data_IF_889993297342
#
_entry.id   IF_889993297342
#
_cell.length_a   1.000
_cell.length_b   1.000
_cell.length_c   1.000
_cell.angle_alpha   90.00
_cell.angle_beta   90.00
_cell.angle_gamma   90.00
#
_symmetry.space_group_name_H-M   'P 1'
#
loop_
_entity.id
_entity.type
_entity.pdbx_description
1 polymer ?
#
# COMPACT_ATOMS: atom_id res chain seq x y z
N UNK A 1 -3.81 15.49 3.90
CA UNK A 1 -2.45 14.45 4.64
C UNK A 1 -1.88 13.83 3.69
N UNK A 2 -2.25 13.61 2.39
CA UNK A 2 -1.00 13.49 1.79
C UNK A 2 -1.70 14.73 0.79
N UNK A 3 -0.72 15.37 -0.09
CA UNK A 3 -0.85 16.79 -0.57
C UNK A 3 -0.11 15.38 -1.85
N UNK A 4 -1.80 15.81 -2.91
CA UNK A 4 -1.57 15.51 -3.92
C UNK A 4 -1.88 16.08 -5.05
N UNK A 5 -0.96 16.83 -5.91
CA UNK A 5 -0.94 17.37 -6.57
C UNK A 5 -0.41 17.49 -8.11
N UNK A 6 -1.13 16.35 -8.62
CA UNK A 6 -0.62 15.88 -9.84
C UNK A 6 -1.00 16.91 -11.13
N UNK A 7 -0.44 17.37 -12.08
CA UNK A 7 -0.97 18.24 -12.98
C UNK A 7 -1.98 17.61 -13.84
N UNK A 8 -2.92 18.02 -14.79
CA UNK A 8 -3.89 17.12 -15.83
C UNK A 8 -2.58 16.73 -17.34
N UNK A 9 -3.17 15.63 -17.75
CA UNK A 9 -2.10 15.36 -18.91
C UNK A 9 -2.13 16.25 -19.84
N UNK A 10 -0.48 17.03 -19.95
CA UNK A 10 -0.61 17.69 -21.34
C UNK A 10 0.18 19.31 -20.89
N UNK A 11 -0.05 19.76 -19.09
CA UNK A 11 0.33 20.67 -18.53
C UNK A 11 1.79 20.16 -18.37
N UNK A 12 2.56 19.28 -17.85
CA UNK A 12 3.53 19.35 -17.32
C UNK A 12 4.48 18.04 -18.57
N UNK A 13 5.17 18.25 -19.61
CA UNK A 13 5.68 17.01 -19.77
C UNK A 13 6.55 16.57 -19.27
N UNK A 14 7.08 16.97 -17.99
CA UNK A 14 7.87 16.03 -17.28
C UNK A 14 7.19 15.20 -16.82
N UNK A 15 6.40 15.52 -16.17
CA UNK A 15 5.48 14.51 -15.43
C UNK A 15 4.54 13.45 -16.36
N UNK A 16 4.25 14.09 -17.88
CA UNK A 16 4.21 13.12 -18.42
C UNK A 16 4.72 11.88 -18.92
N UNK A 17 6.13 12.32 -19.26
CA UNK A 17 6.96 11.60 -19.56
C UNK A 17 7.72 10.24 -18.16
N UNK A 18 7.43 10.58 -16.80
CA UNK A 18 7.87 10.43 -15.54
C UNK A 18 7.26 8.32 -15.31
N UNK A 19 7.51 7.71 -14.61
CA UNK A 19 6.66 6.76 -14.58
C UNK A 19 5.52 6.98 -13.68
N UNK A 20 4.59 6.01 -13.47
CA UNK A 20 2.82 6.44 -13.39
C UNK A 20 3.63 7.15 -11.44
N UNK A 21 2.61 7.52 -11.18
CA UNK A 21 2.61 8.04 -9.50
C UNK A 21 1.74 6.68 -8.96
N UNK A 22 2.19 5.93 -8.15
CA UNK A 22 1.76 4.92 -7.40
C UNK A 22 1.49 4.88 -6.33
N UNK A 23 0.22 4.99 -5.43
CA UNK A 23 -0.50 4.96 -4.05
C UNK A 23 -0.74 3.66 -4.01
N UNK A 24 0.34 2.80 -2.73
CA UNK A 24 -0.43 1.61 -2.31
C UNK A 24 -1.13 1.50 -1.21
N UNK A 25 -1.87 0.58 -1.09
CA UNK A 25 -2.59 0.65 -0.41
C UNK A 25 -2.82 -0.90 0.00
N UNK A 26 -2.91 -1.65 1.49
CA UNK A 26 -3.13 -2.68 1.94
C UNK A 26 -4.11 -2.23 2.96
N UNK A 27 -5.22 -3.36 3.10
CA UNK A 27 -6.39 -3.31 3.79
C UNK A 27 -7.57 -3.00 3.04
N UNK A 28 -7.77 -3.08 1.80
CA UNK A 28 -8.84 -2.74 1.28
C UNK A 28 -10.05 -2.72 1.73
N UNK A 29 -10.66 -3.53 2.25
CA UNK A 29 -11.60 -3.74 3.44
C UNK A 29 -13.28 -3.56 2.32
N UNK A 30 -13.86 -2.03 2.09
CA UNK A 30 -15.12 -1.81 1.59
C UNK A 30 -14.88 -0.93 0.18
N UNK A 31 -13.38 -0.59 0.29
CA UNK A 31 -12.86 0.79 -0.78
C UNK A 31 -13.57 2.26 -0.68
N UNK A 32 -13.33 2.21 0.64
CA UNK A 32 -13.92 3.58 0.86
C UNK A 32 -12.91 4.69 1.13
N UNK A 33 -11.61 4.07 2.17
CA UNK A 33 -10.18 4.84 1.77
C UNK A 33 -9.77 4.79 0.25
N UNK A 34 -9.51 3.82 -0.54
CA UNK A 34 -9.51 3.31 -1.90
C UNK A 34 -9.87 4.28 -3.11
N UNK A 35 -11.52 4.82 -3.24
CA UNK A 35 -12.30 5.70 -3.21
C UNK A 35 -11.86 7.16 -3.16
N UNK A 36 -11.60 7.46 -1.76
CA UNK A 36 -11.50 8.89 -1.64
C UNK A 36 -9.41 9.37 -2.22
N UNK A 37 -8.67 8.37 -2.05
CA UNK A 37 -7.61 8.19 -2.72
C UNK A 37 -7.91 8.05 -4.44
N UNK A 38 -9.06 7.64 -5.15
CA UNK A 38 -8.81 7.58 -6.24
C UNK A 38 -9.23 9.00 -6.77
N UNK A 39 -10.32 9.72 -6.11
CA UNK A 39 -10.78 10.88 -6.23
C UNK A 39 -9.52 11.75 -6.16
N UNK A 40 -8.30 12.07 -5.23
CA UNK A 40 -7.56 13.00 -5.57
C UNK A 40 -6.63 12.71 -6.87
N UNK A 41 -6.39 11.72 -7.55
CA UNK A 41 -5.94 11.46 -8.18
C UNK A 41 -6.28 11.35 -9.62
N UNK A 42 -7.72 11.41 -9.63
CA UNK A 42 -8.41 11.57 -11.13
C UNK A 42 -8.56 12.17 -12.04
N UNK A 43 -7.71 13.52 -11.90
CA UNK A 43 -7.54 14.68 -12.57
C UNK A 43 -5.93 14.33 -13.42
N UNK A 44 -5.57 13.97 -12.75
CA UNK A 44 -4.33 13.21 -13.43
C UNK A 44 -4.12 12.14 -14.58
N UNK A 45 -5.14 11.30 -14.50
CA UNK A 45 -5.30 10.44 -15.56
C UNK A 45 -6.03 10.90 -17.26
N UNK A 46 -6.00 10.33 -18.34
CA UNK A 46 -6.52 10.92 -19.20
C UNK A 46 -8.06 10.12 -19.26
N UNK A 47 -8.94 11.14 -19.89
CA UNK A 47 -10.48 10.26 -19.62
C UNK A 47 -10.85 8.98 -20.30
N UNK A 48 -11.61 8.54 -19.39
CA UNK A 48 -12.24 7.15 -19.90
C UNK A 48 -13.18 7.73 -20.66
N UNK A 49 -13.03 6.88 -21.62
CA UNK A 49 -14.12 6.80 -22.79
C UNK A 49 -15.51 6.44 -22.10
N UNK A 50 -16.31 6.90 -22.75
CA UNK A 50 -17.79 6.44 -22.15
C UNK A 50 -18.50 5.10 -22.40
N UNK A 51 -18.35 4.30 -23.66
CA UNK A 51 -18.44 3.00 -23.85
C UNK A 51 -17.40 2.12 -23.13
N UNK A 52 -16.06 2.27 -22.23
CA UNK A 52 -15.37 1.63 -21.68
C UNK A 52 -15.91 1.92 -20.33
N UNK A 53 -16.64 2.89 -19.89
CA UNK A 53 -16.93 3.07 -18.69
C UNK A 53 -18.41 2.38 -18.90
N UNK A 54 -18.90 2.49 -19.69
CA UNK A 54 -20.21 1.69 -19.77
C UNK A 54 -20.08 0.23 -19.68
N UNK A 55 -19.16 -0.35 -20.11
CA UNK A 55 -18.99 -1.77 -20.59
C UNK A 55 -18.49 -2.54 -18.70
N UNK A 56 -17.38 -1.52 -18.18
CA UNK A 56 -16.79 -1.71 -16.84
C UNK A 56 -17.99 -1.79 -16.05
N UNK A 57 -18.87 -0.95 -16.03
CA UNK A 57 -19.99 -0.55 -15.16
C UNK A 57 -21.03 -2.13 -15.45
N UNK A 58 -20.88 -2.79 -16.46
CA UNK A 58 -21.96 -3.57 -16.56
C UNK A 58 -21.16 -5.03 -16.19
N UNK A 59 -19.90 -4.88 -16.90
CA UNK A 59 -19.08 -6.27 -17.13
C UNK A 59 -19.26 -7.10 -16.01
N UNK A 60 -20.05 -8.74 -16.59
CA UNK A 60 -19.55 -9.78 -15.13
C UNK A 60 -18.27 -9.65 -15.16
N UNK A 61 -18.30 -10.60 -13.65
CA UNK A 61 -16.70 -11.11 -13.08
C UNK A 61 -16.53 -12.45 -13.95
N UNK A 62 -15.83 -12.54 -14.72
CA UNK A 62 -14.98 -14.02 -14.58
C UNK A 62 -15.04 -15.28 -13.87
N UNK A 63 -15.76 -15.94 -14.29
CA UNK A 63 -16.48 -17.11 -13.11
C UNK A 63 -15.32 -18.31 -12.59
N UNK A 64 -15.01 -18.44 -10.98
CA UNK A 64 -14.10 -18.98 -10.32
C UNK A 64 -13.46 -20.15 -11.22
N UNK A 65 -14.51 -20.94 -11.99
CA UNK A 65 -13.91 -22.10 -12.17
C UNK A 65 -13.27 -21.71 -13.84
N UNK A 66 -13.38 -20.83 -14.18
CA UNK A 66 -12.53 -20.44 -15.13
C UNK A 66 -10.88 -20.17 -14.44
N UNK A 67 -10.74 -20.14 -13.45
CA UNK A 67 -9.47 -19.22 -12.55
C UNK A 67 -8.85 -19.95 -12.80
N UNK A 68 -9.44 -21.86 -12.00
CA UNK A 68 -8.75 -23.03 -11.88
C UNK A 68 -8.59 -23.75 -13.23
N UNK A 69 -9.21 -23.37 -14.46
CA UNK A 69 -9.33 -24.43 -15.40
C UNK A 69 -7.10 -24.73 -15.92
N UNK A 70 -7.10 -26.06 -15.37
CA UNK A 70 -5.74 -26.41 -15.96
C UNK A 70 -6.26 -26.60 -17.46
N UNK A 71 -5.02 -25.37 -18.57
CA UNK A 71 -5.13 -25.49 -19.70
C UNK A 71 -4.51 -27.24 -20.27
N UNK A 72 -5.13 -27.30 -21.33
CA UNK A 72 -5.33 -29.01 -21.64
C UNK A 72 -4.12 -28.61 -22.76
N UNK A 73 -3.02 -29.66 -22.97
CA UNK A 73 -1.66 -29.27 -23.59
C UNK A 73 -1.79 -29.52 -25.17
N UNK A 74 -2.61 -29.74 -25.52
CA UNK A 74 -2.99 -29.84 -26.94
C UNK A 74 -3.66 -28.78 -27.61
N UNK A 75 -4.34 -27.50 -26.71
CA UNK A 75 -4.50 -26.34 -27.71
C UNK A 75 -3.52 -25.27 -27.71
N UNK A 76 -3.46 -24.88 -28.95
CA UNK A 76 -2.76 -24.33 -29.62
C UNK A 76 -2.23 -22.79 -29.18
N UNK A 77 -1.51 -22.19 -29.28
CA UNK A 77 -0.60 -20.70 -28.28
C UNK A 77 -1.74 -19.77 -29.21
N UNK A 78 -2.19 -18.86 -28.38
CA UNK A 78 -2.96 -17.53 -28.48
C UNK A 78 -2.09 -16.85 -28.71
N UNK A 79 -1.38 -16.28 -29.51
CA UNK A 79 -0.71 -15.03 -29.59
C UNK A 79 -1.52 -14.15 -28.99
N UNK A 80 -1.41 -12.91 -28.20
CA UNK A 80 -1.41 -11.87 -27.95
C UNK A 80 -1.77 -12.06 -25.93
N UNK A 81 -0.57 -11.39 -24.97
CA UNK A 81 -0.88 -11.21 -24.17
C UNK A 81 -1.92 -11.11 -22.85
N UNK A 82 -2.73 -12.16 -23.39
CA UNK A 82 -3.56 -12.38 -22.26
C UNK A 82 -3.04 -12.72 -20.59
N UNK A 83 -2.66 -12.42 -19.66
CA UNK A 83 -2.00 -13.09 -18.33
C UNK A 83 -2.58 -14.46 -18.06
N UNK A 84 -1.12 -15.05 -17.86
CA UNK A 84 -1.26 -16.91 -17.52
C UNK A 84 -2.56 -17.38 -16.93
N UNK A 85 -3.56 -16.88 -15.72
CA UNK A 85 -4.39 -16.84 -14.90
C UNK A 85 -5.56 -15.55 -14.91
N UNK A 86 -6.91 -15.28 -15.12
CA UNK A 86 -7.58 -14.92 -14.74
C UNK A 86 -7.67 -14.31 -13.26
N UNK A 87 -7.35 -12.80 -13.24
CA UNK A 87 -7.09 -12.82 -11.15
C UNK A 87 -8.30 -12.74 -10.71
N UNK A 88 -8.64 -12.16 -9.30
CA UNK A 88 -9.58 -12.40 -8.67
C UNK A 88 -10.79 -11.45 -9.09
N UNK A 89 -10.87 -10.19 -9.73
CA UNK A 89 -11.08 -8.94 -10.03
C UNK A 89 -12.04 -9.32 -11.57
N UNK A 90 -11.02 -10.39 -12.73
CA UNK A 90 -11.27 -9.63 -13.63
C UNK A 90 -12.83 -9.83 -14.16
N UNK A 91 -12.83 -8.69 -15.40
CA UNK A 91 -14.10 -8.92 -15.95
C UNK A 91 -14.06 -9.36 -17.73
N UNK A 92 -15.33 -9.60 -17.40
CA UNK A 92 -16.16 -10.09 -19.15
C UNK A 92 -16.36 -8.80 -20.04
N UNK A 93 -15.58 -8.29 -20.68
CA UNK A 93 -16.04 -7.28 -21.42
C UNK A 93 -16.66 -7.46 -22.55
N UNK A 94 -17.79 -6.61 -22.90
CA UNK A 94 -18.79 -7.42 -24.15
C UNK A 94 -18.37 -7.30 -25.54
N UNK A 95 -17.09 -6.62 -25.84
CA UNK A 95 -16.50 -6.34 -27.04
C UNK A 95 -15.52 -6.37 -27.23
N UNK A 96 -14.39 -6.77 -28.30
CA UNK A 96 -13.36 -6.77 -28.69
C UNK A 96 -12.61 -5.23 -29.00
N UNK A 97 -13.55 -4.31 -29.02
CA UNK A 97 -13.54 -3.40 -28.99
C UNK A 97 -13.07 -2.73 -27.56
N UNK A 98 -13.86 -2.72 -26.67
CA UNK A 98 -13.72 -2.43 -25.05
C UNK A 98 -12.67 -3.14 -24.84
N UNK A 99 -12.41 -4.45 -25.03
CA UNK A 99 -11.13 -5.00 -24.48
C UNK A 99 -9.85 -4.08 -25.33
N UNK A 100 -9.96 -4.05 -26.29
CA UNK A 100 -9.05 -2.84 -26.95
C UNK A 100 -8.80 -1.58 -26.03
N UNK A 101 -9.52 -0.94 -26.13
CA UNK A 101 -9.74 0.40 -25.24
C UNK A 101 -9.38 0.04 -23.68
N UNK A 102 -10.14 -0.99 -23.21
CA UNK A 102 -9.15 -1.22 -21.88
C UNK A 102 -7.91 -1.46 -21.56
N UNK A 103 -7.22 -1.93 -23.00
CA UNK A 103 -5.49 -2.11 -22.96
C UNK A 103 -4.89 -1.24 -23.10
N UNK A 104 -5.25 -0.56 -24.15
CA UNK A 104 -5.00 0.68 -24.51
C UNK A 104 -4.68 1.60 -23.44
N UNK A 105 -5.65 2.32 -21.96
CA UNK A 105 -6.21 2.83 -21.28
C UNK A 105 -5.15 2.48 -20.33
N UNK A 106 -4.96 0.96 -19.83
CA UNK A 106 -4.13 0.60 -18.69
C UNK A 106 -2.79 1.25 -18.51
N UNK A 107 -1.71 1.07 -19.21
CA UNK A 107 -0.67 1.61 -19.50
C UNK A 107 -0.38 3.28 -20.02
N UNK A 108 -1.76 3.93 -20.25
CA UNK A 108 -1.97 5.27 -20.72
C UNK A 108 -2.41 6.42 -19.12
N UNK A 109 -2.22 5.48 -18.30
CA UNK A 109 -2.63 5.75 -16.63
C UNK A 109 -1.33 6.85 -15.97
N UNK A 110 -1.58 7.91 -15.49
CA UNK A 110 0.05 8.85 -14.82
C UNK A 110 -0.40 8.75 -13.43
N UNK A 111 -0.84 8.04 -12.74
CA UNK A 111 -2.06 7.86 -11.59
C UNK A 111 -2.26 6.80 -11.16
N UNK A 112 -1.89 5.99 -10.23
CA UNK A 112 -2.89 4.89 -10.26
C UNK A 112 -2.69 4.31 -8.49
N UNK A 113 -3.86 4.01 -7.68
CA UNK A 113 -3.96 2.95 -6.69
C UNK A 113 -3.64 1.61 -6.50
N UNK A 114 -2.86 1.47 -6.18
CA UNK A 114 -2.85 -0.14 -6.31
C UNK A 114 -3.12 -0.92 -4.20
N UNK A 115 -4.43 -1.80 -4.67
CA UNK A 115 -5.20 -1.72 -3.03
C UNK A 115 -5.59 -2.95 -3.49
N UNK A 116 -4.68 -3.59 -1.97
CA UNK A 116 -4.60 -4.61 -1.99
C UNK A 116 -5.03 -5.49 -0.91
N UNK A 117 -5.88 -6.61 -1.14
CA UNK A 117 -6.47 -7.34 0.39
C UNK A 117 -6.17 -8.36 0.40
N UNK A 118 -6.08 -9.40 1.61
CA UNK A 118 -5.80 -10.56 1.60
C UNK A 118 -6.92 -11.58 1.22
N UNK A 119 -8.23 -10.83 1.49
CA UNK A 119 -9.43 -11.93 1.69
C UNK A 119 -9.75 -11.22 -0.10
N UNK A 120 -9.91 -12.60 -0.89
CA UNK A 120 -10.44 -12.11 -2.24
C UNK A 120 -12.46 -11.32 -2.10
N UNK A 121 -12.97 -11.81 -1.28
CA UNK A 121 -14.28 -11.37 -0.92
C UNK A 121 -14.38 -10.02 -0.63
N UNK A 122 -13.98 -9.26 0.16
CA UNK A 122 -13.65 -8.19 0.79
C UNK A 122 -13.12 -7.47 -1.13
N UNK A 123 -11.98 -7.84 -1.29
CA UNK A 123 -11.27 -7.31 -2.43
C UNK A 123 -12.63 -7.23 -3.70
N UNK A 124 -13.29 -8.20 -3.82
CA UNK A 124 -14.23 -8.38 -4.47
C UNK A 124 -15.23 -7.44 -4.51
N UNK A 125 -16.05 -7.70 -3.53
CA UNK A 125 -16.65 -6.40 -2.74
C UNK A 125 -16.21 -4.90 -2.99
N UNK A 126 -15.31 -4.30 -2.70
CA UNK A 126 -14.34 -2.92 -2.89
C UNK A 126 -14.89 -2.86 -4.59
N UNK A 127 -13.90 -4.10 -5.36
CA UNK A 127 -14.50 -3.78 -6.48
C UNK A 127 -15.62 -3.40 -7.50
N UNK A 128 -16.56 -4.07 -6.54
CA UNK A 128 -17.28 -3.79 -7.16
C UNK A 128 -18.14 -2.38 -6.54
N UNK A 129 -18.26 -1.72 -5.44
CA UNK A 129 -18.28 -0.66 -4.89
C UNK A 129 -17.44 -0.12 -5.68
N UNK A 130 -16.34 0.26 -6.15
CA UNK A 130 -15.58 1.35 -6.70
C UNK A 130 -16.08 1.80 -7.91
N UNK A 131 -15.84 0.72 -9.06
CA UNK A 131 -16.92 0.36 -10.21
C UNK A 131 -17.82 1.06 -9.89
N UNK A 132 -19.44 0.55 -9.23
CA UNK A 132 -20.79 1.14 -8.80
C UNK A 132 -20.80 2.73 -8.68
N UNK A 133 -19.37 3.32 -7.89
CA UNK A 133 -19.46 4.62 -7.26
C UNK A 133 -19.39 5.56 -8.32
N UNK A 134 -20.11 6.53 -8.55
CA UNK A 134 -20.57 7.87 -9.74
C UNK A 134 -20.37 6.95 -10.99
N UNK A 135 -20.69 5.87 -11.15
CA UNK A 135 -21.09 5.42 -12.61
C UNK A 135 -19.64 5.04 -13.24
N UNK A 136 -19.18 4.75 -12.20
CA UNK A 136 -18.04 4.05 -12.87
C UNK A 136 -16.72 4.97 -13.11
N UNK A 137 -16.45 6.30 -12.27
CA UNK A 137 -16.23 7.20 -12.73
C UNK A 137 -14.22 7.17 -12.27
N UNK A 138 -14.55 6.41 -11.30
CA UNK A 138 -12.82 6.04 -10.96
C UNK A 138 -12.31 4.61 -10.78
N UNK A 139 -13.35 3.43 -11.83
CA UNK A 139 -12.52 2.11 -12.00
C UNK A 139 -11.85 2.04 -12.59
N UNK A 140 -10.80 2.68 -13.36
CA UNK A 140 -9.68 2.31 -14.12
C UNK A 140 -8.39 3.68 -13.00
N UNK A 141 -8.65 4.56 -12.26
CA UNK A 141 -7.58 4.70 -11.47
C UNK A 141 -7.40 4.20 -10.28
N UNK A 142 -7.94 2.81 -10.41
CA UNK A 142 -7.52 1.54 -9.34
C UNK A 142 -7.24 0.30 -9.99
N UNK A 143 -6.15 -0.37 -8.92
CA UNK A 143 -5.94 -1.85 -9.75
C UNK A 143 -6.15 -2.44 -8.31
N UNK A 144 -6.89 -3.54 -8.22
CA UNK A 144 -7.05 -4.20 -6.87
C UNK A 144 -6.52 -5.89 -7.31
N UNK A 145 -5.61 -5.91 -5.82
CA UNK A 145 -5.25 -7.39 -6.17
C UNK A 145 -5.29 -8.23 -5.07
N UNK A 146 -5.13 -9.11 -5.00
CA UNK A 146 -5.70 -10.37 -3.88
C UNK A 146 -4.36 -10.88 -3.63
N UNK A 147 -3.54 -10.98 -2.15
CA UNK A 147 -2.62 -11.91 -1.72
C UNK A 147 -1.40 -10.64 -0.76
N UNK A 148 -0.54 -11.54 -0.26
CA UNK A 148 -0.26 -10.63 0.76
C UNK A 148 0.98 -9.53 0.19
N UNK A 149 1.14 -8.63 1.13
CA UNK A 149 1.94 -7.50 0.87
C UNK A 149 3.37 -7.67 -0.05
N UNK A 150 3.67 -8.96 0.88
CA UNK A 150 5.31 -9.28 0.46
C UNK A 150 5.18 -10.14 -1.19
N UNK A 151 4.24 -10.97 -1.15
CA UNK A 151 4.17 -11.62 -2.57
C UNK A 151 4.04 -10.57 -3.61
N UNK A 152 3.17 -9.48 -3.31
CA UNK A 152 2.34 -8.15 -4.34
C UNK A 152 3.87 -7.30 -4.49
N UNK A 153 4.42 -7.11 -3.49
CA UNK A 153 5.88 -6.21 -3.86
C UNK A 153 7.11 -7.08 -4.30
N UNK A 154 7.46 -8.11 -4.02
CA UNK A 154 8.56 -8.94 -4.52
C UNK A 154 8.64 -9.49 -6.15
N UNK A 155 7.10 -9.73 -6.17
CA UNK A 155 6.60 -9.93 -7.64
C UNK A 155 7.07 -8.67 -8.81
N UNK A 156 6.75 -7.78 -7.80
CA UNK A 156 6.84 -5.95 -8.57
C UNK A 156 8.41 -5.82 -9.07
N UNK A 157 9.13 -6.15 -8.08
CA UNK A 157 10.79 -5.91 -8.12
C UNK A 157 10.90 -7.82 -9.12
N UNK A 158 10.40 -8.34 -9.35
CA UNK A 158 10.91 -9.68 -10.15
C UNK A 158 10.55 -8.93 -11.45
N UNK A 159 9.45 -8.64 -11.68
CA UNK A 159 9.36 -8.08 -13.48
C UNK A 159 9.69 -6.85 -13.46
N UNK A 160 9.99 -5.73 -12.64
CA UNK A 160 10.09 -4.38 -12.83
C UNK A 160 11.75 -4.03 -12.90
N UNK A 161 12.58 -5.23 -11.73
CA UNK A 161 13.52 -4.53 -11.24
C UNK A 161 13.73 -3.80 -9.98
N UNK A 162 15.03 -3.95 -9.32
CA UNK A 162 15.32 -3.25 -8.20
C UNK A 162 14.92 -1.73 -7.60
N UNK A 163 14.51 -1.23 -8.39
CA UNK A 163 14.17 0.24 -8.41
C UNK A 163 13.06 0.76 -7.27
N UNK A 164 12.82 1.69 -6.37
CA UNK A 164 11.32 2.08 -6.05
C UNK A 164 10.64 2.61 -7.00
N UNK A 165 9.28 2.33 -7.02
CA UNK A 165 8.23 2.35 -7.53
C UNK A 165 7.30 3.05 -6.81
N UNK A 166 6.79 3.01 -5.90
CA UNK A 166 5.67 3.92 -5.02
C UNK A 166 5.80 5.11 -4.60
N UNK A 167 4.79 6.31 -4.82
CA UNK A 167 5.30 7.45 -4.40
C UNK A 167 5.00 7.58 -2.89
N UNK A 168 3.67 6.82 -1.85
CA UNK A 168 3.05 6.70 -0.69
C UNK A 168 2.85 4.98 -0.78
N UNK A 169 2.59 4.74 0.52
CA UNK A 169 2.13 3.19 0.85
C UNK A 169 0.86 3.66 2.15
N UNK A 170 0.00 3.01 2.21
CA UNK A 170 -0.77 2.80 3.26
C UNK A 170 -1.08 1.40 3.45
N UNK A 171 -0.82 1.46 4.98
CA UNK A 171 -1.11 0.37 5.91
C UNK A 171 -2.35 0.46 6.67
N UNK A 172 -3.46 0.04 6.22
CA UNK A 172 -4.73 -0.33 7.35
C UNK A 172 -4.80 -1.96 7.73
N UNK A 173 -4.18 -2.74 8.38
CA UNK A 173 -3.62 -3.70 8.54
C UNK A 173 -3.89 -4.23 10.52
N UNK A 174 -4.34 -5.44 10.96
CA UNK A 174 -4.85 -5.43 12.24
C UNK A 174 -3.59 -5.65 12.79
N UNK A 175 -2.25 -5.62 12.48
CA UNK A 175 -1.15 -5.48 12.88
C UNK A 175 -0.04 -5.17 11.66
N UNK A 176 0.33 -4.12 11.57
CA UNK A 176 1.26 -3.68 10.43
C UNK A 176 3.00 -4.79 10.17
N UNK A 177 3.15 -5.30 11.67
CA UNK A 177 4.41 -5.95 11.79
C UNK A 177 4.07 -7.44 12.03
N UNK A 178 2.90 -8.20 11.33
CA UNK A 178 2.74 -9.65 11.30
C UNK A 178 3.97 -9.97 10.29
N UNK A 179 4.57 -9.56 9.43
CA UNK A 179 5.32 -9.98 8.29
C UNK A 179 6.48 -8.93 8.61
N UNK A 180 7.61 -9.26 8.89
CA UNK A 180 8.76 -8.28 8.35
C UNK A 180 9.35 -8.29 7.72
N UNK A 181 9.18 -9.38 6.74
CA UNK A 181 9.18 -9.12 5.30
C UNK A 181 8.39 -8.10 4.16
N UNK A 182 7.47 -7.86 4.67
CA UNK A 182 6.42 -6.71 4.30
C UNK A 182 7.03 -5.41 4.40
N UNK A 183 7.75 -5.24 5.82
CA UNK A 183 7.99 -3.64 5.71
C UNK A 183 8.91 -3.56 5.28
N UNK A 184 9.99 -4.22 4.94
CA UNK A 184 11.26 -3.82 4.59
C UNK A 184 11.03 -3.95 2.75
N UNK A 185 10.23 -4.60 2.61
CA UNK A 185 9.57 -4.39 0.78
C UNK A 185 8.67 -3.55 0.37
N UNK A 186 7.69 -2.85 1.82
CA UNK A 186 7.17 -1.62 1.08
C UNK A 186 8.43 -0.64 1.66
N UNK A 187 9.31 -0.32 2.46
CA UNK A 187 10.35 0.27 2.95
C UNK A 187 11.07 0.36 1.06
N UNK A 188 11.08 -0.80 0.36
CA UNK A 188 12.61 -0.65 -0.83
C UNK A 188 11.20 -0.38 -1.62
N UNK A 189 10.00 -0.40 -1.77
CA UNK A 189 9.55 0.21 -2.99
C UNK A 189 8.84 1.45 -2.87
N UNK A 190 9.03 1.85 -1.65
CA UNK A 190 8.38 3.72 -2.05
C UNK A 190 9.93 4.49 -2.18
N UNK A 191 9.51 5.43 -3.10
CA UNK A 191 10.67 6.74 -3.42
C UNK A 191 11.35 7.13 -2.36
N UNK A 192 12.01 7.67 -2.61
CA UNK A 192 12.62 8.64 -1.77
C UNK A 192 11.27 10.06 -1.48
N UNK A 193 11.64 10.37 -0.37
CA UNK A 193 10.38 11.35 0.27
C UNK A 193 9.06 10.84 -0.30
N UNK A 194 8.87 9.59 -0.28
CA UNK A 194 7.52 9.07 -0.15
C UNK A 194 7.22 8.76 1.19
N UNK A 195 5.99 8.82 1.09
CA UNK A 195 4.64 8.55 2.67
C UNK A 195 4.31 7.31 3.30
N UNK A 196 4.90 6.70 3.97
CA UNK A 196 4.49 5.74 4.58
C UNK A 196 3.08 6.09 5.50
N UNK A 197 1.89 5.73 5.48
CA UNK A 197 1.04 6.39 6.14
C UNK A 197 0.94 4.97 6.98
N UNK A 198 0.36 4.76 8.46
CA UNK A 198 -0.31 3.52 9.68
C UNK A 198 -1.27 3.85 10.16
N UNK A 199 -2.12 3.03 9.07
CA UNK A 199 -3.34 2.91 10.55
C UNK A 199 -3.39 1.79 11.73
N UNK A 200 -3.20 2.67 13.04
CA UNK A 200 -3.31 1.48 14.27
C UNK A 200 -4.60 1.83 15.26
N UNK A 201 -4.94 0.97 15.68
CA UNK A 201 -6.01 1.41 16.44
C UNK A 201 -5.28 1.67 17.85
N UNK A 202 -3.97 1.35 18.32
CA UNK A 202 -3.42 1.82 19.12
C UNK A 202 -2.24 2.92 19.48
N UNK A 203 -2.43 3.83 19.66
CA UNK A 203 -0.88 4.36 19.76
C UNK A 203 0.32 3.90 20.14
N UNK A 204 0.44 2.88 20.98
CA UNK A 204 1.45 1.92 21.31
C UNK A 204 1.77 1.33 20.00
N UNK A 205 1.16 0.78 18.97
CA UNK A 205 1.36 0.40 17.88
C UNK A 205 2.36 1.28 17.11
N UNK A 206 1.86 2.36 16.82
CA UNK A 206 2.44 3.34 16.13
C UNK A 206 3.95 3.57 16.57
N UNK A 207 3.89 3.54 17.70
CA UNK A 207 5.33 3.64 18.47
C UNK A 207 6.38 3.03 18.73
N UNK A 208 5.92 1.58 18.99
CA UNK A 208 6.05 0.22 18.65
C UNK A 208 6.77 0.06 17.40
N UNK A 209 6.20 1.02 16.20
CA UNK A 209 6.73 0.69 14.75
C UNK A 209 7.64 1.70 14.78
N UNK A 210 7.74 2.93 15.32
CA UNK A 210 9.21 3.73 14.92
C UNK A 210 9.91 2.83 16.08
N UNK A 211 9.75 2.23 16.92
CA UNK A 211 11.00 2.08 17.42
C UNK A 211 11.97 0.93 16.59
N UNK A 212 10.52 -0.43 16.15
CA UNK A 212 11.12 -1.37 15.51
C UNK A 212 12.16 -0.77 14.24
N UNK A 213 11.56 0.46 13.82
CA UNK A 213 11.97 0.91 12.48
C UNK A 213 13.50 1.72 12.94
N UNK A 214 13.57 2.35 13.73
CA UNK A 214 15.20 2.74 14.22
C UNK A 214 15.74 1.85 14.56
N UNK A 215 15.69 0.87 15.41
CA UNK A 215 16.44 -0.65 15.91
C UNK A 215 17.22 -1.10 14.24
N UNK A 216 15.78 -1.35 13.42
CA UNK A 216 16.34 -1.96 11.96
C UNK A 216 17.03 -1.20 11.13
N UNK A 217 17.40 0.17 11.46
CA UNK A 217 17.72 1.16 10.38
C UNK A 217 17.46 1.44 9.29
N UNK A 218 15.99 1.51 9.45
CA UNK A 218 14.95 1.68 8.10
C UNK A 218 15.07 3.40 8.16
N UNK A 219 14.82 3.58 6.98
CA UNK A 219 14.90 5.36 6.40
C UNK A 219 13.62 6.14 6.87
N UNK A 220 13.33 6.10 8.24
CA UNK A 220 11.87 7.12 8.40
C UNK A 220 12.14 7.70 9.37
N UNK A 221 11.68 9.02 8.99
CA UNK A 221 11.40 10.06 9.75
C UNK A 221 9.65 10.35 9.98
N UNK A 222 9.59 9.74 11.08
CA UNK A 222 8.15 10.39 11.86
C UNK A 222 7.69 11.85 11.69
N UNK A 223 6.90 12.17 10.50
CA UNK A 223 6.51 13.34 10.71
C UNK A 223 5.61 13.84 11.14
N UNK A 224 4.64 12.98 11.65
CA UNK A 224 3.19 13.14 12.74
C UNK A 224 2.23 12.21 12.85
N UNK A 225 1.84 12.04 14.08
CA UNK A 225 0.95 11.39 14.74
C UNK A 225 -0.37 11.74 14.62
N UNK A 226 -1.69 11.44 14.00
CA UNK A 226 -2.56 11.51 14.37
C UNK A 226 -3.67 10.70 14.83
N UNK A 227 -4.34 11.48 16.03
CA UNK A 227 -5.76 10.44 16.91
C UNK A 227 -6.73 10.77 15.81
N UNK A 228 -7.35 9.85 15.19
CA UNK A 228 -8.99 10.08 14.41
C UNK A 228 -10.30 10.36 15.38
N UNK A 229 -11.15 10.96 15.37
CA UNK A 229 -12.42 11.17 15.95
C UNK A 229 -12.93 9.82 15.67
N UNK A 230 -13.81 9.01 16.25
CA UNK A 230 -14.76 8.68 16.43
C UNK A 230 -16.00 8.41 15.09
N UNK A 231 -16.37 10.07 14.79
CA UNK A 231 -16.91 9.85 13.78
C UNK A 231 -17.03 11.25 12.98
N UNK A 232 -17.35 11.64 11.90
CA UNK A 232 -17.60 12.65 10.84
C UNK A 232 -18.53 13.87 12.06
N UNK A 233 -19.36 13.28 12.71
CA UNK A 233 -19.64 14.82 13.37
C UNK A 233 -20.51 14.93 14.84
N UNK A 234 -18.97 14.34 15.74
CA UNK A 234 -18.73 15.28 16.97
C UNK A 234 -18.13 16.40 16.58
N UNK A 235 -18.94 17.28 15.72
CA UNK A 235 -18.58 18.56 16.26
C UNK A 235 -18.82 19.57 17.60
N UNK A 236 -19.43 18.93 18.30
CA UNK A 236 -19.63 19.16 19.83
C UNK A 236 -18.30 19.87 20.37
N UNK A 237 -17.76 21.09 20.47
CA UNK A 237 -16.68 21.71 21.14
C UNK A 237 -17.05 21.93 22.60
N UNK A 238 -16.94 20.42 22.97
CA UNK A 238 -16.07 20.49 24.63
C UNK A 238 -15.06 20.90 24.57
N UNK A 239 -14.72 22.24 24.31
CA UNK A 239 -13.05 22.97 24.32
C UNK A 239 -12.10 22.78 23.63
N UNK A 240 -12.03 23.67 22.82
CA UNK A 240 -10.59 23.47 21.67
C UNK A 240 -11.39 23.75 20.32
N UNK A 241 -10.18 24.26 19.20
CA UNK A 241 -10.93 24.36 18.00
C UNK A 241 -11.14 23.15 17.51
N UNK A 242 -12.20 23.01 16.91
CA UNK A 242 -13.15 22.04 15.95
C UNK A 242 -12.65 22.04 14.68
N UNK A 243 -11.27 21.14 14.64
CA UNK A 243 -10.55 20.74 13.22
C UNK A 243 -11.03 18.73 12.79
N UNK A 244 -11.92 18.74 12.03
CA UNK A 244 -12.34 17.70 11.50
C UNK A 244 -11.09 16.89 11.09
N UNK A 245 -9.83 16.66 11.49
CA UNK A 245 -8.33 16.77 10.69
C UNK A 245 -7.48 15.66 11.84
N UNK A 246 -8.36 15.41 13.15
CA UNK A 246 -7.84 14.77 13.89
C UNK A 246 -6.93 15.35 14.99
N UNK A 247 -6.48 14.91 15.64
CA UNK A 247 -5.29 15.23 17.19
C UNK A 247 -4.20 15.08 16.83
N UNK A 248 -3.36 16.14 17.02
CA UNK A 248 -2.28 15.69 17.15
C UNK A 248 -1.18 15.12 18.37
N UNK A 249 -0.32 14.23 17.89
CA UNK A 249 0.39 13.11 18.92
C UNK A 249 1.53 13.67 19.12
N UNK A 250 2.41 13.37 20.00
CA UNK A 250 3.93 13.06 20.14
C UNK A 250 4.47 11.88 20.75
N UNK A 251 5.20 11.17 20.00
CA UNK A 251 5.77 10.06 20.73
C UNK A 251 7.35 10.68 20.90
N UNK A 252 7.76 9.90 21.97
CA UNK A 252 9.45 10.45 22.55
C UNK A 252 9.90 9.28 22.71
N UNK A 253 11.25 8.25 22.38
CA UNK A 253 11.72 7.68 23.31
C UNK A 253 13.36 8.48 23.63
N UNK A 254 12.69 7.57 24.85
CA UNK A 254 13.88 7.59 26.28
C UNK A 254 14.68 6.58 26.76
N UNK A 255 16.02 6.95 26.23
CA UNK A 255 16.81 5.48 27.33
C UNK A 255 17.26 6.26 28.84
N UNK A 256 16.85 4.90 29.36
CA UNK A 256 16.80 5.01 30.87
C UNK A 256 17.49 3.53 31.51
N UNK A 257 18.74 4.13 32.08
CA UNK A 257 19.36 3.09 32.64
C UNK A 257 18.75 2.98 34.39
N UNK A 258 18.39 1.73 34.54
CA UNK A 258 18.08 1.01 35.51
C UNK A 258 19.11 0.00 35.93
N UNK A 259 20.30 0.05 36.93
CA UNK A 259 21.42 -0.61 37.21
C UNK A 259 22.15 -0.93 35.93
N UNK A 260 22.64 -1.87 35.88
CA UNK A 260 23.27 -2.50 34.83
C UNK A 260 22.31 -2.59 33.32
N UNK A 261 21.12 -2.51 33.69
CA UNK A 261 20.04 -2.57 32.52
C UNK A 261 19.65 -1.10 31.61
N UNK A 262 19.95 -1.14 30.19
CA UNK A 262 19.17 -0.52 29.39
C UNK A 262 17.64 -0.61 29.27
N UNK A 263 16.34 0.42 29.88
CA UNK A 263 15.53 0.37 29.13
C UNK A 263 15.04 1.14 28.56
N UNK A 264 14.37 1.27 27.38
CA UNK A 264 14.01 1.93 26.49
C UNK A 264 12.67 2.58 26.98
N UNK A 265 12.06 3.96 27.70
CA UNK A 265 10.98 4.17 27.74
C UNK A 265 10.31 4.97 26.94
N UNK A 266 9.06 4.92 26.44
CA UNK A 266 7.91 5.71 25.29
C UNK A 266 7.01 6.23 26.09
N UNK A 267 7.48 8.03 25.93
CA UNK A 267 6.26 8.39 25.89
C UNK A 267 5.31 8.90 25.14
N UNK A 268 4.43 8.75 24.89
CA UNK A 268 2.37 8.99 23.93
C UNK A 268 1.99 10.20 24.86
N UNK A 269 1.90 11.19 23.78
CA UNK A 269 1.21 12.41 24.59
C UNK A 269 0.51 13.30 23.68
N UNK A 270 -1.12 13.18 23.83
CA UNK A 270 -1.49 14.62 22.81
C UNK A 270 -0.91 15.81 22.87
N UNK A 271 -0.78 16.72 21.71
CA UNK A 271 0.07 17.67 21.68
C UNK A 271 -0.68 18.83 22.17
N UNK A 272 -1.66 18.76 22.23
CA UNK A 272 -2.98 19.75 22.67
C UNK A 272 -3.82 19.14 23.05
N UNK A 273 -5.32 19.69 24.32
CA UNK A 273 -6.44 18.77 24.57
C UNK A 273 -6.37 18.05 25.61
N UNK A 274 -7.11 17.31 25.84
CA UNK A 274 -7.19 16.49 27.22
C UNK A 274 -6.27 15.13 27.17
N UNK A 275 -5.74 14.39 28.00
CA UNK A 275 -5.34 13.09 27.92
C UNK A 275 -6.31 12.19 27.44
N UNK A 276 -7.88 12.44 27.19
CA UNK A 276 -8.80 11.08 27.17
C UNK A 276 -8.47 11.00 25.45
N UNK A 277 -8.44 9.40 25.71
CA UNK A 277 -8.67 9.12 24.26
C UNK A 277 -10.03 8.89 23.84
N UNK A 278 -9.82 9.48 22.21
CA UNK A 278 -11.38 8.85 21.63
C UNK A 278 -11.91 7.79 20.90
N UNK A 279 -10.63 7.28 20.87
CA UNK A 279 -11.15 5.86 20.28
C UNK A 279 -11.56 5.25 18.59
N UNK A 280 -11.46 6.28 18.08
CA UNK A 280 -11.46 6.58 16.05
C UNK A 280 -9.40 5.64 16.24
N UNK A 281 -8.84 5.40 16.78
CA UNK A 281 -8.05 4.78 16.32
C UNK A 281 -6.81 6.30 16.18
N UNK A 282 -5.51 5.64 15.58
CA UNK A 282 -4.53 6.89 15.49
C UNK A 282 -3.77 6.22 14.03
N UNK A 283 -3.31 7.39 12.98
CA UNK A 283 -2.18 7.54 12.20
C UNK A 283 -1.04 7.78 11.82
N UNK A 284 -0.03 6.71 12.20
CA UNK A 284 1.54 7.72 11.64
C UNK A 284 1.90 7.92 10.57
N UNK A 285 2.38 9.37 10.36
CA UNK A 285 2.69 9.69 8.74
C UNK A 285 4.13 9.45 9.15
N UNK A 286 4.69 8.92 8.41
CA UNK A 286 6.46 8.53 7.97
C UNK A 286 7.12 9.12 6.58
N UNK A 287 7.79 9.55 6.74
CA UNK A 287 8.76 10.36 5.26
C UNK A 287 9.63 9.10 5.02
N UNK A 288 9.82 8.63 3.98
CA UNK A 288 10.92 7.55 3.79
C UNK A 288 12.10 9.13 3.23
N UNK A 289 13.13 9.01 4.11
CA UNK A 289 14.34 9.88 3.32
C UNK A 289 14.98 8.95 2.57
N UNK A 290 16.38 9.97 2.38
CA UNK A 290 17.66 8.52 1.18
C UNK A 290 17.89 7.84 2.46
N UNK A 291 18.16 7.14 1.68
CA UNK A 291 18.85 5.30 2.23
C UNK A 291 20.22 5.85 2.61
N UNK A 292 20.64 5.15 3.39
CA UNK A 292 22.70 5.30 3.72
C UNK A 292 23.25 4.54 3.18
N UNK A 293 24.38 4.40 2.27
CA UNK A 293 24.86 3.52 1.65
C UNK A 293 24.84 2.17 2.27
N UNK A 294 24.88 1.54 3.58
CA UNK A 294 24.71 0.52 3.98
C UNK A 294 23.66 -0.08 4.33
N UNK A 295 22.36 1.03 4.21
CA UNK A 295 21.23 0.32 4.38
C UNK A 295 20.74 -0.13 2.78
N UNK A 296 21.11 0.92 1.95
CA UNK A 296 20.76 0.27 0.24
C UNK A 296 21.34 -0.26 0.09
N UNK A 297 22.90 -1.36 0.65
CA UNK A 297 23.22 -2.09 0.54
C UNK A 297 22.70 -3.43 1.47
N UNK A 298 21.93 -3.08 2.43
CA UNK A 298 21.06 -3.58 2.99
C UNK A 298 19.72 -4.74 2.13
N UNK A 299 19.23 -3.50 1.71
CA UNK A 299 18.13 -3.56 0.61
C UNK A 299 17.91 -4.32 -0.53
N UNK A 300 19.37 -4.18 -1.36
CA UNK A 300 19.88 -4.65 -2.37
C UNK A 300 20.17 -6.60 -1.89
N UNK A 301 20.90 -6.56 -0.88
CA UNK A 301 21.16 -8.32 -0.56
C UNK A 301 20.19 -8.90 -0.09
N UNK A 302 18.74 -8.18 0.40
CA UNK A 302 17.49 -9.02 0.98
C UNK A 302 16.83 -8.91 -0.72
N UNK A 303 16.97 -8.17 -1.14
CA UNK A 303 16.22 -8.01 -3.01
C UNK A 303 16.50 -9.61 -3.92
N UNK A 304 17.98 -9.85 -3.62
CA UNK A 304 18.78 -10.59 -4.27
C UNK A 304 18.70 -12.36 -3.31
N UNK A 305 18.74 -12.15 -2.00
CA UNK A 305 18.73 -13.48 -1.79
C UNK A 305 16.72 -13.66 -1.49
N UNK A 306 15.98 -12.82 -1.87
CA UNK A 306 14.59 -13.36 -2.61
C UNK A 306 14.71 -13.59 -3.73
N UNK A 307 15.43 -13.24 -4.65
CA UNK A 307 15.43 -13.39 -6.19
C UNK A 307 16.24 -15.06 -6.41
N UNK A 308 17.26 -14.89 -6.17
CA UNK A 308 17.63 -16.43 -5.84
C UNK A 308 17.11 -17.54 -5.44
N UNK A 309 16.96 -17.44 -4.46
CA UNK A 309 15.63 -18.37 -3.33
C UNK A 309 14.56 -18.86 -4.29
N UNK A 310 13.41 -17.42 -4.93
CA UNK A 310 12.07 -17.67 -5.47
C UNK A 310 12.30 -17.98 -6.79
N UNK A 311 13.19 -18.71 -7.40
CA UNK A 311 13.98 -19.27 -8.09
C UNK A 311 14.55 -20.75 -8.46
N UNK A 312 15.21 -20.82 -7.31
CA UNK A 312 15.18 -22.36 -6.45
C UNK A 312 14.42 -23.31 -6.02
N UNK A 313 13.38 -22.40 -5.47
CA UNK A 313 12.42 -22.94 -4.37
C UNK A 313 10.77 -22.46 -4.34
N UNK A 314 10.36 -21.52 -5.40
CA UNK A 314 9.61 -20.55 -5.34
C UNK A 314 9.32 -19.78 -4.51
N UNK A 315 8.40 -18.72 -4.75
CA UNK A 315 8.34 -17.43 -3.80
C UNK A 315 7.77 -17.31 -2.86
N UNK A 316 6.71 -18.39 -2.02
CA UNK A 316 6.33 -18.65 -1.23
C UNK A 316 7.64 -19.02 0.11
N UNK A 317 8.46 -19.81 -0.39
CA UNK A 317 9.74 -20.72 0.13
C UNK A 317 10.58 -19.57 0.41
N UNK A 318 11.13 -18.76 -0.64
CA UNK A 318 11.62 -17.56 -0.60
C UNK A 318 10.94 -16.14 0.37
N UNK A 319 9.70 -15.69 0.57
CA UNK A 319 9.59 -15.15 1.71
C UNK A 319 9.40 -15.59 3.12
N UNK A 320 9.01 -17.14 3.26
CA UNK A 320 9.35 -17.68 4.44
C UNK A 320 10.27 -17.19 5.04
N UNK A 321 11.74 -17.94 4.45
CA UNK A 321 12.56 -18.08 4.55
C UNK A 321 13.37 -16.50 5.16
N UNK A 322 13.11 -15.73 4.71
CA UNK A 322 13.79 -14.17 4.60
C UNK A 322 12.68 -13.64 6.01
N UNK A 323 11.20 -14.17 6.23
CA UNK A 323 10.74 -13.53 7.44
C UNK A 323 11.81 -14.23 8.48
N UNK A 324 11.51 -15.73 7.99
CA UNK A 324 12.07 -15.95 9.82
C UNK A 324 13.75 -15.65 9.98
N UNK A 325 14.38 -14.89 8.66
CA UNK A 325 16.06 -14.47 8.97
C UNK A 325 15.61 -12.88 9.84
N UNK A 326 14.61 -11.76 8.78
CA UNK A 326 14.32 -10.92 9.74
C UNK A 326 14.09 -11.10 11.07
N UNK A 327 12.89 -11.89 11.26
CA UNK A 327 13.04 -12.25 12.63
C UNK A 327 13.63 -12.16 13.72
N UNK A 328 14.98 -13.47 13.69
CA UNK A 328 16.15 -13.53 14.10
C UNK A 328 17.35 -12.29 14.19
N UNK A 329 17.08 -11.66 13.37
CA UNK A 329 18.08 -10.04 13.71
C UNK A 329 17.54 -9.38 14.77
N UNK A 330 16.45 -9.58 15.10
CA UNK A 330 15.51 -8.43 16.32
C UNK A 330 16.04 -9.59 17.59
N UNK A 331 16.21 -10.88 18.06
CA UNK A 331 16.54 -11.01 19.42
C UNK A 331 18.07 -11.02 19.65
N UNK A 332 19.44 -11.18 18.29
CA UNK A 332 20.39 -10.83 18.90
C UNK A 332 20.93 -9.55 19.62
N UNK A 333 20.50 -8.50 19.26
CA UNK A 333 20.93 -7.07 19.68
C UNK A 333 19.85 -6.88 20.95
N UNK A 334 18.81 -7.28 21.68
CA UNK A 334 18.22 -7.48 22.68
C UNK A 334 18.91 -8.04 23.73
N UNK A 335 19.92 -8.83 23.91
CA UNK A 335 20.68 -9.53 24.40
C UNK A 335 22.25 -9.10 24.55
N UNK A 336 22.51 -7.63 23.83
CA UNK A 336 23.56 -7.09 24.36
C UNK A 336 23.45 -5.61 25.12
#
# INVERSE_FOLDING_TARGET
>A
MLDIDLPAPGEDPFVDSAPPFEIFEAGTGHGGLTLHLARAIHGANPPVPPALRTALLHAEYVPKRARFATRDPGEGLPTTSTPERPDHNSLILPSEDTVSAYQAYLPARRAIIQSLDINSDHSRRAHRNIRGFRRGLYALDTSLHVGTISEYIASRFLAQGDEPFLAHAILDLPDPFADQTSVELVTAALRPDGLLLLFCPSITQIAEFIQEATRRGLPFVTSRVVELPTNTMDSEPKEGPSNSGGRDWSIEHTIVSEGPSRKVLTRCRPKVGTLKIVGGGFVGVLQRVKSKDAQADRTADILHKLREKAQTDGMESALQDMNERLSKVGEIETAN
#
